data_IF_577033616945
#
_entry.id   IF_577033616945
#
_cell.length_a   1.000
_cell.length_b   1.000
_cell.length_c   1.000
_cell.angle_alpha   90.00
_cell.angle_beta   90.00
_cell.angle_gamma   90.00
#
_symmetry.space_group_name_H-M   'P 1'
#
loop_
_entity.id
_entity.type
_entity.pdbx_description
1 polymer ?
#
# COMPACT_ATOMS: atom_id res chain seq x y z
N UNK A 1 -38.50 -16.88 43.99
CA UNK A 1 -38.72 -18.32 43.11
C UNK A 1 -38.04 -17.73 42.13
N UNK A 2 -36.85 -18.59 41.56
CA UNK A 2 -35.63 -19.61 42.15
C UNK A 2 -34.23 -19.15 41.26
N UNK A 3 -33.48 -18.58 42.13
CA UNK A 3 -32.04 -19.67 42.21
C UNK A 3 -31.69 -20.47 41.53
N UNK A 4 -30.05 -20.52 41.13
CA UNK A 4 -29.46 -21.02 40.14
C UNK A 4 -29.34 -20.39 38.81
N UNK A 5 -27.86 -19.65 38.17
CA UNK A 5 -26.67 -20.90 38.71
C UNK A 5 -25.28 -19.75 38.82
N UNK A 6 -25.54 -19.22 40.20
CA UNK A 6 -24.34 -19.08 40.60
C UNK A 6 -23.14 -20.43 41.16
N UNK A 7 -22.15 -21.06 41.32
CA UNK A 7 -21.38 -22.07 41.63
C UNK A 7 -21.24 -22.92 40.66
N UNK A 8 -20.27 -23.05 39.48
CA UNK A 8 -19.89 -24.56 39.06
C UNK A 8 -18.42 -24.15 38.60
N UNK A 9 -17.05 -24.19 39.18
CA UNK A 9 -16.30 -24.41 38.64
C UNK A 9 -15.34 -22.86 38.86
N UNK A 10 -15.15 -23.07 40.55
CA UNK A 10 -13.50 -22.81 40.55
C UNK A 10 -12.62 -23.83 40.49
N UNK A 11 -12.16 -24.12 39.23
CA UNK A 11 -11.56 -25.08 38.98
C UNK A 11 -9.76 -24.81 38.90
N UNK A 12 -8.85 -24.87 39.60
CA UNK A 12 -7.67 -24.36 39.40
C UNK A 12 -7.19 -25.59 38.68
N UNK A 13 -6.98 -25.42 37.29
CA UNK A 13 -6.13 -26.45 36.43
C UNK A 13 -6.57 -25.58 35.01
N UNK A 14 -5.50 -25.30 34.04
CA UNK A 14 -4.49 -25.80 33.53
C UNK A 14 -4.01 -24.25 32.31
N UNK A 15 -3.50 -23.30 32.64
CA UNK A 15 -2.50 -22.75 31.62
C UNK A 15 -1.18 -23.44 31.53
N UNK A 16 -1.96 -24.59 31.19
CA UNK A 16 -0.67 -25.44 30.16
C UNK A 16 -0.44 -25.07 29.19
N UNK A 17 0.72 -23.61 29.36
CA UNK A 17 2.42 -23.59 28.25
C UNK A 17 2.06 -25.15 27.83
N UNK A 18 2.05 -25.80 26.96
CA UNK A 18 2.63 -26.20 25.85
C UNK A 18 2.55 -25.98 24.67
N UNK A 19 3.71 -25.59 23.90
CA UNK A 19 4.11 -25.52 22.64
C UNK A 19 2.88 -25.62 21.68
N UNK A 20 1.89 -24.35 21.53
CA UNK A 20 1.51 -23.76 20.05
C UNK A 20 1.73 -22.49 19.61
N UNK A 21 3.01 -21.89 19.77
CA UNK A 21 3.88 -21.11 18.94
C UNK A 21 3.77 -21.93 17.92
N UNK A 22 2.74 -21.80 16.80
CA UNK A 22 3.05 -21.67 15.41
C UNK A 22 1.90 -22.80 14.21
N UNK A 23 0.12 -22.04 15.28
CA UNK A 23 -0.48 -22.63 13.96
C UNK A 23 -1.70 -21.52 13.36
N UNK A 24 -1.55 -20.08 13.44
CA UNK A 24 -2.36 -19.31 12.90
C UNK A 24 -1.91 -19.72 11.47
N UNK A 25 -1.67 -20.58 10.96
CA UNK A 25 -2.10 -20.85 9.46
C UNK A 25 -3.21 -20.80 8.99
N UNK A 26 -3.43 -19.97 8.56
CA UNK A 26 -4.73 -20.05 7.73
C UNK A 26 -6.22 -19.47 7.94
N UNK A 27 -6.27 -19.19 9.32
CA UNK A 27 -7.52 -18.47 9.76
C UNK A 27 -8.46 -17.10 9.03
N UNK A 28 -9.04 -16.71 8.26
CA UNK A 28 -9.68 -15.73 7.55
C UNK A 28 -10.41 -15.28 8.65
N UNK A 29 -10.03 -13.90 9.59
CA UNK A 29 -10.49 -12.94 9.84
C UNK A 29 -12.29 -12.73 9.12
N UNK A 30 -13.12 -12.47 10.07
CA UNK A 30 -14.12 -11.19 9.64
C UNK A 30 -13.63 -9.56 10.20
N UNK A 31 -14.26 -8.69 9.75
CA UNK A 31 -13.84 -8.26 10.20
C UNK A 31 -14.71 -6.73 10.56
N UNK A 32 -14.48 -5.79 11.14
CA UNK A 32 -15.30 -4.41 12.00
C UNK A 32 -14.87 -3.15 11.32
N UNK A 33 -15.51 -2.14 11.37
CA UNK A 33 -14.86 -0.63 10.86
C UNK A 33 -15.32 0.25 12.08
N UNK A 34 -14.57 0.38 12.95
CA UNK A 34 -14.76 1.65 13.37
C UNK A 34 -15.59 3.09 13.40
N UNK A 35 -15.49 3.19 12.08
CA UNK A 35 -16.69 4.39 11.44
C UNK A 35 -17.87 4.25 11.80
N UNK A 36 -18.38 2.58 11.48
CA UNK A 36 -19.17 2.33 11.92
C UNK A 36 -20.23 2.33 12.99
N UNK A 37 -19.46 2.33 14.11
CA UNK A 37 -19.51 3.03 15.79
C UNK A 37 -19.81 4.34 15.65
N UNK A 38 -18.35 5.11 15.60
CA UNK A 38 -18.31 7.11 15.07
C UNK A 38 -18.71 7.40 14.17
N UNK A 39 -18.85 6.99 13.05
CA UNK A 39 -19.29 7.99 12.04
C UNK A 39 -17.57 8.38 11.46
N UNK A 40 -17.74 9.12 10.17
CA UNK A 40 -16.49 9.69 9.38
C UNK A 40 -15.82 10.49 9.96
N UNK A 41 -16.78 11.73 10.57
CA UNK A 41 -16.08 12.55 11.22
C UNK A 41 -16.04 13.13 12.80
N UNK A 42 -16.39 12.07 13.27
CA UNK A 42 -16.56 12.37 14.74
C UNK A 42 -15.03 12.30 15.49
N UNK A 43 -15.28 13.23 16.50
CA UNK A 43 -13.93 13.83 16.84
C UNK A 43 -14.24 13.86 18.87
N UNK A 44 -13.28 13.47 19.18
CA UNK A 44 -13.81 13.81 21.10
C UNK A 44 -13.65 15.38 21.21
N UNK A 45 -13.81 15.57 22.79
CA UNK A 45 -13.91 16.93 23.13
C UNK A 45 -12.13 17.29 22.84
N UNK A 46 -11.00 16.43 22.68
CA UNK A 46 -9.62 16.93 22.50
C UNK A 46 -9.39 16.85 20.83
N UNK A 47 -10.21 17.09 19.81
CA UNK A 47 -10.23 16.85 18.75
C UNK A 47 -9.27 15.98 18.01
N UNK A 48 -9.61 14.57 19.28
CA UNK A 48 -9.29 12.96 18.77
C UNK A 48 -9.90 12.44 17.91
N UNK A 49 -9.90 11.63 17.05
CA UNK A 49 -10.69 10.47 16.47
C UNK A 49 -10.59 9.50 17.68
N UNK A 50 -12.32 9.24 18.00
CA UNK A 50 -12.77 8.18 19.25
C UNK A 50 -12.14 6.59 18.26
N UNK A 51 -12.03 5.94 19.44
CA UNK A 51 -11.64 4.74 18.86
C UNK A 51 -11.90 3.15 19.55
N UNK A 52 -12.10 1.97 19.07
CA UNK A 52 -12.75 1.02 20.41
C UNK A 52 -11.64 0.70 20.63
N UNK A 53 -11.40 -0.26 22.02
CA UNK A 53 -10.57 -1.19 22.71
C UNK A 53 -10.61 -2.54 23.27
N UNK A 54 -9.90 -2.91 23.01
CA UNK A 54 -9.83 -4.87 22.93
C UNK A 54 -11.04 -5.36 24.15
N UNK A 55 -10.92 -4.73 25.54
CA UNK A 55 -11.64 -5.45 26.18
C UNK A 55 -13.93 -4.96 25.38
N UNK A 56 -13.55 -3.61 25.21
CA UNK A 56 -15.06 -3.70 24.22
C UNK A 56 -15.89 -4.53 23.10
N UNK A 57 -14.80 -4.82 22.41
CA UNK A 57 -14.73 -5.73 20.82
C UNK A 57 -15.21 -7.37 21.72
N UNK A 58 -14.05 -7.61 23.23
CA UNK A 58 -14.18 -8.42 23.14
C UNK A 58 -15.35 -8.72 23.87
N UNK A 59 -16.17 -7.98 24.71
CA UNK A 59 -17.41 -8.00 25.37
C UNK A 59 -18.22 -8.15 24.85
N UNK A 60 -18.23 -7.25 23.56
CA UNK A 60 -19.97 -7.19 22.77
C UNK A 60 -19.68 -8.74 21.99
N UNK A 61 -18.57 -9.12 21.30
CA UNK A 61 -18.52 -10.67 20.95
C UNK A 61 -19.08 -11.79 22.00
N UNK A 62 -19.07 -11.53 22.93
CA UNK A 62 -19.09 -12.65 24.69
C UNK A 62 -20.56 -12.43 24.51
N UNK A 63 -21.37 -11.36 24.53
CA UNK A 63 -22.93 -11.79 24.30
C UNK A 63 -23.44 -12.45 23.24
N UNK A 64 -22.75 -12.19 22.49
CA UNK A 64 -23.39 -12.93 20.71
C UNK A 64 -23.33 -14.54 20.43
N UNK A 65 -21.60 -14.58 21.10
CA UNK A 65 -21.28 -16.42 20.51
C UNK A 65 -20.30 -16.49 21.84
N UNK A 66 -19.70 -17.97 21.86
CA UNK A 66 -18.90 -18.33 22.69
C UNK A 66 -17.33 -17.82 22.72
N UNK A 67 -16.53 -16.84 23.37
CA UNK A 67 -15.45 -16.36 23.51
C UNK A 67 -14.53 -17.72 23.62
N UNK A 68 -14.49 -19.05 23.53
CA UNK A 68 -13.63 -20.20 24.13
C UNK A 68 -13.15 -20.01 22.20
N UNK A 69 -13.76 -20.13 21.25
CA UNK A 69 -13.14 -20.14 19.66
C UNK A 69 -13.05 -18.63 19.22
N UNK A 70 -12.85 -17.58 20.37
CA UNK A 70 -11.88 -16.57 19.56
C UNK A 70 -10.44 -16.93 19.84
N UNK A 71 -9.41 -16.71 18.68
CA UNK A 71 -8.16 -16.48 18.70
C UNK A 71 -7.90 -15.58 19.06
N UNK A 72 -8.43 -14.09 18.49
CA UNK A 72 -7.30 -13.30 17.89
C UNK A 72 -8.14 -11.79 17.83
N UNK A 73 -8.05 -10.79 18.37
CA UNK A 73 -8.12 -9.60 18.12
C UNK A 73 -7.55 -8.53 17.40
N UNK A 74 -7.66 -7.87 16.41
CA UNK A 74 -6.17 -7.26 16.08
C UNK A 74 -6.83 -6.11 15.22
N UNK A 75 -6.67 -4.85 15.75
CA UNK A 75 -6.91 -3.44 15.24
C UNK A 75 -5.54 -2.73 14.67
N UNK A 76 -6.36 -2.93 13.65
CA UNK A 76 -5.10 -2.40 12.07
C UNK A 76 -6.13 -0.29 11.56
N UNK A 77 -5.18 0.36 11.92
CA UNK A 77 -5.77 1.62 11.40
C UNK A 77 -7.46 1.91 11.22
N UNK A 78 -7.98 2.06 12.29
CA UNK A 78 -9.85 1.83 12.65
C UNK A 78 -10.40 0.46 12.24
N UNK A 79 -9.98 -0.62 11.43
CA UNK A 79 -10.22 -1.96 11.38
C UNK A 79 -10.13 -2.84 12.09
N UNK A 80 -11.39 -3.67 12.72
CA UNK A 80 -10.75 -4.73 13.75
C UNK A 80 -10.97 -5.67 13.07
N UNK A 81 -9.70 -6.74 13.01
CA UNK A 81 -9.92 -8.29 12.72
C UNK A 81 -9.81 -9.32 13.91
N UNK A 82 -11.34 -10.07 13.40
CA UNK A 82 -11.72 -11.04 14.47
C UNK A 82 -11.20 -12.15 13.67
N UNK A 83 -10.64 -13.22 14.89
CA UNK A 83 -9.84 -14.70 14.49
C UNK A 83 -10.82 -15.41 14.74
N UNK A 84 -11.50 -16.18 14.74
CA UNK A 84 -12.25 -17.43 15.29
C UNK A 84 -11.83 -18.85 14.65
N UNK A 85 -11.61 -19.68 15.81
CA UNK A 85 -11.49 -21.21 14.93
C UNK A 85 -12.41 -22.34 14.60
N UNK A 86 -13.73 -21.78 15.17
CA UNK A 86 -14.92 -22.54 14.68
C UNK A 86 -15.62 -21.88 13.81
N UNK A 87 -16.03 -21.83 12.06
CA UNK A 87 -16.63 -21.69 11.35
C UNK A 87 -18.47 -21.27 11.43
N UNK A 88 -18.61 -22.35 12.28
CA UNK A 88 -20.04 -21.80 12.82
C UNK A 88 -20.28 -20.56 13.57
N UNK A 89 -19.46 -20.68 14.85
CA UNK A 89 -19.61 -19.52 15.50
C UNK A 89 -19.45 -18.62 14.88
N UNK A 90 -18.29 -18.22 14.00
CA UNK A 90 -18.09 -16.82 13.05
C UNK A 90 -19.39 -16.78 12.20
N UNK A 91 -20.05 -17.52 11.73
CA UNK A 91 -21.26 -17.06 10.91
C UNK A 91 -22.35 -16.86 11.62
N UNK A 92 -22.66 -17.30 12.76
CA UNK A 92 -23.48 -16.90 13.37
C UNK A 92 -23.22 -15.50 13.58
N UNK A 93 -22.01 -15.15 14.49
CA UNK A 93 -22.04 -13.59 14.40
C UNK A 93 -21.83 -12.94 13.41
N UNK A 94 -21.22 -13.10 11.92
CA UNK A 94 -21.49 -12.23 11.24
C UNK A 94 -23.22 -12.13 11.00
N UNK A 95 -24.01 -13.39 11.10
CA UNK A 95 -25.33 -12.92 10.85
C UNK A 95 -26.11 -12.04 12.31
N UNK A 96 -25.81 -12.24 13.73
CA UNK A 96 -25.84 -11.58 14.37
C UNK A 96 -25.31 -9.92 14.36
N UNK A 97 -24.50 -10.22 14.20
CA UNK A 97 -23.76 -8.85 13.77
C UNK A 97 -23.22 -8.40 15.95
N UNK A 98 -23.18 -6.81 16.14
CA UNK A 98 -22.36 -6.64 17.52
C UNK A 98 -22.90 -5.83 17.87
N UNK A 99 -23.65 -5.59 19.09
CA UNK A 99 -24.19 -4.49 19.38
C UNK A 99 -22.68 -3.20 20.24
N UNK A 100 -22.43 -2.08 20.05
CA UNK A 100 -21.15 -1.66 20.64
C UNK A 100 -21.61 -0.58 21.41
N UNK A 101 -21.63 0.36 22.14
CA UNK A 101 -22.24 1.48 22.39
C UNK A 101 -23.76 1.84 21.80
N UNK A 102 -24.74 1.13 22.44
CA UNK A 102 -26.04 0.90 21.71
C UNK A 102 -25.87 1.20 20.45
N UNK A 103 -25.21 0.88 19.90
CA UNK A 103 -25.24 0.92 18.02
C UNK A 103 -25.28 -0.38 17.97
N UNK A 104 -26.29 -1.40 16.58
CA UNK A 104 -25.81 -2.35 16.00
C UNK A 104 -24.78 -1.89 15.05
N UNK A 105 -23.83 -2.84 14.60
CA UNK A 105 -22.92 -2.90 13.67
C UNK A 105 -22.73 -3.87 13.26
N UNK A 106 -22.56 -3.77 12.07
CA UNK A 106 -22.97 -5.21 10.96
C UNK A 106 -21.06 -5.72 11.02
N UNK A 107 -21.12 -6.81 10.74
CA UNK A 107 -19.72 -7.69 10.32
C UNK A 107 -19.54 -7.48 8.55
N UNK A 108 -18.05 -7.53 8.54
CA UNK A 108 -17.74 -8.01 7.20
C UNK A 108 -17.62 -9.16 7.18
N UNK A 109 -17.51 -9.91 6.47
CA UNK A 109 -16.13 -10.62 5.98
C UNK A 109 -15.24 -10.85 5.13
N UNK A 110 -15.22 -9.44 4.20
CA UNK A 110 -14.12 -9.39 3.85
C UNK A 110 -13.60 -7.79 4.22
N UNK A 111 -12.31 -6.94 4.05
CA UNK A 111 -11.66 -5.80 4.96
C UNK A 111 -12.36 -4.91 4.14
N UNK A 112 -13.03 -4.32 4.62
CA UNK A 112 -14.42 -2.79 4.53
C UNK A 112 -12.67 -1.89 3.62
N UNK A 113 -11.57 -1.75 4.32
CA UNK A 113 -11.21 -0.22 3.31
C UNK A 113 -10.11 -1.10 2.23
N UNK A 114 -10.32 -2.55 1.96
CA UNK A 114 -9.81 -2.71 0.59
C UNK A 114 -11.04 -2.21 -0.55
N UNK A 115 -10.92 -1.41 -1.34
CA UNK A 115 -11.47 -1.12 -2.25
C UNK A 115 -12.12 -2.37 -3.10
N UNK A 116 -13.67 -2.27 -2.89
CA UNK A 116 -13.99 -3.07 -3.70
C UNK A 116 -13.60 -3.56 -5.20
N UNK A 117 -13.64 -4.91 -5.57
CA UNK A 117 -12.94 -5.22 -6.76
C UNK A 117 -11.50 -5.87 -7.17
N UNK A 118 -11.24 -6.57 -6.15
CA UNK A 118 -10.56 -7.49 -6.44
C UNK A 118 -11.30 -8.96 -7.36
N UNK A 119 -11.82 -8.66 -8.20
CA UNK A 119 -11.40 -9.65 -9.14
C UNK A 119 -10.10 -10.73 -8.97
N UNK A 120 -10.31 -12.03 -8.70
CA UNK A 120 -9.01 -12.31 -8.31
C UNK A 120 -8.32 -12.65 -9.59
N UNK A 121 -7.28 -11.71 -9.13
CA UNK A 121 -5.94 -11.64 -10.35
C UNK A 121 -6.25 -10.12 -10.77
N UNK A 122 -6.94 -9.35 -10.10
CA UNK A 122 -7.01 -7.55 -11.11
C UNK A 122 -5.46 -7.00 -10.81
N UNK A 123 -5.45 -6.06 -12.43
CA UNK A 123 -3.85 -5.39 -12.45
C UNK A 123 -4.42 -3.86 -12.00
N UNK A 124 -3.32 -3.76 -11.21
CA UNK A 124 -3.02 -2.10 -10.65
C UNK A 124 -2.16 -1.80 -12.39
N UNK A 125 -2.91 -0.84 -12.96
CA UNK A 125 -1.83 0.04 -13.36
C UNK A 125 -2.24 1.54 -13.17
N UNK A 126 -0.62 1.98 -13.11
CA UNK A 126 -0.12 3.56 -12.55
C UNK A 126 -0.03 4.48 -14.09
N UNK A 127 -0.25 5.59 -14.30
CA UNK A 127 -0.69 6.09 -15.27
C UNK A 127 0.00 7.33 -14.60
N UNK A 128 1.25 7.79 -15.44
CA UNK A 128 2.35 8.91 -15.23
C UNK A 128 2.26 9.48 -15.89
N UNK A 129 2.61 11.63 -15.41
CA UNK A 129 3.39 11.69 -16.83
C UNK A 129 2.27 12.22 -17.81
N UNK A 130 0.74 12.44 -17.28
CA UNK A 130 -0.58 13.01 -18.39
C UNK A 130 -0.92 14.22 -16.64
N UNK A 131 -1.04 15.32 -17.54
CA UNK A 131 -1.45 16.78 -16.40
C UNK A 131 -2.49 16.39 -15.81
N UNK A 132 -2.95 17.05 -15.12
CA UNK A 132 -3.95 16.97 -14.03
C UNK A 132 -5.44 17.71 -14.46
N UNK A 133 -4.89 18.86 -15.64
CA UNK A 133 -6.31 18.75 -16.60
C UNK A 133 -6.62 18.48 -17.84
N UNK A 134 -5.92 16.92 -17.82
CA UNK A 134 -6.32 15.92 -19.06
C UNK A 134 -7.43 15.06 -18.57
N UNK A 135 -8.38 14.92 -19.35
CA UNK A 135 -9.78 14.35 -19.12
C UNK A 135 -9.09 12.54 -18.72
N UNK A 136 -9.70 11.91 -17.98
CA UNK A 136 -9.66 10.44 -17.15
C UNK A 136 -9.86 9.73 -18.45
N UNK A 137 -11.19 10.49 -18.84
CA UNK A 137 -11.78 9.21 -19.87
C UNK A 137 -11.58 9.12 -21.14
N UNK A 138 -10.34 9.80 -21.27
CA UNK A 138 -9.00 9.67 -22.56
C UNK A 138 -8.10 8.92 -22.31
N UNK A 139 -7.98 8.95 -21.15
CA UNK A 139 -6.78 7.54 -20.41
C UNK A 139 -7.80 6.47 -20.32
N UNK A 140 -8.76 6.07 -19.88
CA UNK A 140 -9.67 4.94 -19.82
C UNK A 140 -9.69 4.10 -21.38
N UNK A 141 -10.53 4.90 -22.55
CA UNK A 141 -10.45 4.67 -24.00
C UNK A 141 -9.14 4.47 -24.36
N UNK A 142 -8.04 4.75 -24.19
CA UNK A 142 -6.72 4.34 -24.89
C UNK A 142 -6.37 2.71 -24.03
N UNK A 143 -6.71 2.73 -22.94
CA UNK A 143 -5.71 1.31 -21.90
C UNK A 143 -6.99 0.69 -22.92
N UNK A 144 -8.37 0.75 -23.04
CA UNK A 144 -8.90 -0.51 -23.34
C UNK A 144 -9.10 -0.55 -24.72
N UNK A 145 -8.79 0.21 -25.73
CA UNK A 145 -8.28 0.42 -26.88
C UNK A 145 -6.78 -0.15 -26.94
N UNK A 146 -5.99 -0.35 -26.15
CA UNK A 146 -4.53 -1.18 -26.67
C UNK A 146 -4.94 -2.78 -27.00
N UNK A 147 -4.05 -2.92 -27.56
CA UNK A 147 -3.27 -4.03 -27.88
C UNK A 147 -3.93 -4.93 -26.51
N UNK A 148 -3.85 -4.54 -25.40
CA UNK A 148 -3.42 -5.34 -23.84
C UNK A 148 -5.24 -5.23 -23.75
N UNK A 149 -5.97 -4.25 -24.57
CA UNK A 149 -7.28 -4.54 -24.21
C UNK A 149 -7.61 -4.99 -22.88
N UNK A 150 -7.71 -3.74 -22.18
CA UNK A 150 -7.75 -3.13 -20.55
C UNK A 150 -9.18 -3.89 -20.18
N UNK A 151 -9.77 -4.82 -19.75
CA UNK A 151 -10.96 -4.39 -19.02
C UNK A 151 -10.82 -3.75 -17.82
N UNK A 152 -11.28 -2.65 -17.35
CA UNK A 152 -11.25 -1.57 -16.69
C UNK A 152 -12.47 -2.08 -15.53
N UNK A 153 -12.42 -2.10 -14.16
CA UNK A 153 -12.66 -2.24 -13.30
C UNK A 153 -13.23 -0.87 -12.78
N UNK A 154 -11.72 0.03 -11.91
CA UNK A 154 -12.18 1.27 -11.50
C UNK A 154 -10.86 1.86 -11.73
N UNK A 155 -11.26 3.36 -11.61
CA UNK A 155 -10.08 4.32 -11.69
C UNK A 155 -9.97 5.34 -10.82
N UNK A 156 -8.99 6.15 -10.35
CA UNK A 156 -8.90 7.07 -8.73
C UNK A 156 -7.70 8.01 -9.26
N UNK A 157 -7.56 8.69 -8.97
CA UNK A 157 -6.53 10.25 -9.04
C UNK A 157 -6.08 9.75 -7.62
N UNK A 158 -4.35 9.58 -8.10
CA UNK A 158 -3.51 9.69 -6.72
C UNK A 158 -3.51 10.79 -5.82
N UNK A 159 -3.86 10.62 -4.46
CA UNK A 159 -3.48 11.84 -3.54
C UNK A 159 -2.13 11.95 -2.47
N UNK A 160 -1.48 12.93 -2.86
CA UNK A 160 0.03 12.76 -1.89
C UNK A 160 -0.42 12.30 -0.20
N UNK A 161 0.39 11.62 0.56
CA UNK A 161 0.45 11.39 1.36
C UNK A 161 1.80 12.08 1.94
N UNK A 162 1.16 12.75 3.42
CA UNK A 162 1.92 13.03 4.43
C UNK A 162 1.73 12.84 5.79
N UNK A 163 3.05 11.94 6.50
CA UNK A 163 2.87 11.12 7.68
C UNK A 163 1.81 9.86 7.19
N UNK A 164 1.98 9.26 6.30
CA UNK A 164 0.86 8.01 5.81
C UNK A 164 -0.51 8.81 6.28
N UNK A 165 -0.95 9.64 6.23
CA UNK A 165 -2.08 10.63 5.81
C UNK A 165 -2.52 10.59 4.80
N UNK A 166 -3.31 10.00 4.03
CA UNK A 166 -4.49 11.13 2.58
C UNK A 166 -4.65 12.26 2.37
N UNK A 167 -3.93 13.66 1.83
CA UNK A 167 -4.61 14.67 2.09
C UNK A 167 -5.43 14.90 0.86
N UNK A 168 -6.07 15.74 0.86
CA UNK A 168 -7.04 16.35 -0.79
C UNK A 168 -6.04 16.72 -1.99
N UNK A 169 -4.48 16.94 -1.82
CA UNK A 169 -3.91 17.25 -2.63
C UNK A 169 -4.01 16.34 -3.94
N UNK A 170 -4.31 16.04 -5.18
CA UNK A 170 -3.99 15.31 -5.92
C UNK A 170 -3.00 15.52 -6.59
N UNK A 171 -1.78 14.33 -6.87
CA UNK A 171 -0.73 14.29 -7.44
C UNK A 171 -0.38 14.17 -9.15
N UNK A 172 -1.25 14.43 -9.64
CA UNK A 172 -1.30 13.96 -11.16
C UNK A 172 -1.57 12.55 -11.59
N UNK A 173 -1.39 11.09 -10.87
CA UNK A 173 -0.77 10.25 -11.18
C UNK A 173 -2.61 9.46 -11.14
N UNK A 174 -2.42 8.76 -11.99
CA UNK A 174 -4.13 7.73 -12.12
C UNK A 174 -3.70 5.93 -11.73
N UNK A 175 -4.47 5.95 -10.84
CA UNK A 175 -4.99 4.45 -10.55
C UNK A 175 -6.03 3.66 -11.27
N UNK A 176 -5.54 3.06 -11.86
CA UNK A 176 -6.39 1.85 -12.77
C UNK A 176 -6.54 0.84 -12.50
N UNK A 177 -7.77 -0.04 -11.88
CA UNK A 177 -7.59 -1.48 -11.85
C UNK A 177 -8.59 -2.12 -13.16
N UNK A 178 -7.95 -3.12 -13.92
CA UNK A 178 -8.26 -3.86 -14.79
C UNK A 178 -8.30 -5.04 -14.37
N UNK A 179 -9.23 -5.99 -14.40
CA UNK A 179 -8.68 -7.52 -15.10
C UNK A 179 -8.08 -7.64 -15.85
N UNK A 180 -6.61 -9.20 -15.15
CA UNK A 180 -5.75 -9.62 -15.93
C UNK A 180 -5.64 -9.21 -17.15
N UNK A 181 -4.60 -8.87 -17.97
CA UNK A 181 -4.31 -8.97 -19.78
C UNK A 181 -3.15 -9.26 -19.98
N UNK A 182 -3.29 -9.93 -21.27
CA UNK A 182 -1.94 -10.36 -21.85
C UNK A 182 -1.99 -9.76 -23.49
N UNK A 183 -1.34 -8.98 -24.54
CA UNK A 183 0.14 -8.87 -23.84
C UNK A 183 0.25 -7.45 -22.82
N UNK A 184 1.64 -7.43 -21.84
CA UNK A 184 1.75 -6.31 -21.19
C UNK A 184 1.55 -5.01 -21.78
N UNK A 185 1.09 -3.81 -20.92
CA UNK A 185 1.27 -2.64 -21.40
C UNK A 185 2.40 -2.39 -21.81
N UNK A 186 2.80 -1.30 -22.97
CA UNK A 186 4.32 -0.86 -22.93
C UNK A 186 4.74 0.48 -21.98
N UNK A 187 5.82 0.78 -21.57
CA UNK A 187 6.05 1.20 -20.56
C UNK A 187 5.69 2.91 -20.95
N UNK A 188 6.25 3.24 -22.12
CA UNK A 188 5.86 4.17 -22.85
C UNK A 188 4.57 3.92 -23.54
N UNK A 189 2.98 4.90 -22.84
CA UNK A 189 1.66 5.08 -24.12
C UNK A 189 1.68 6.51 -24.59
N UNK A 190 1.27 6.79 -25.98
CA UNK A 190 0.39 8.12 -26.22
C UNK A 190 -0.80 7.66 -26.00
N UNK A 191 -1.45 9.17 -24.65
CA UNK A 191 -2.08 9.71 -24.36
C UNK A 191 -2.93 10.71 -24.65
N UNK A 192 -3.64 10.72 -26.20
CA UNK A 192 -3.97 12.23 -26.93
C UNK A 192 -2.75 12.60 -26.74
N UNK A 193 -2.21 13.71 -26.54
CA UNK A 193 -1.36 14.45 -26.81
C UNK A 193 -0.03 14.25 -25.97
N UNK A 194 -0.32 13.62 -24.95
CA UNK A 194 0.65 13.20 -23.99
C UNK A 194 1.58 11.87 -23.50
N UNK A 195 2.45 12.00 -23.86
CA UNK A 195 3.59 10.54 -23.34
C UNK A 195 3.55 10.18 -21.67
N UNK A 196 2.72 9.13 -21.69
CA UNK A 196 2.39 8.45 -20.48
C UNK A 196 3.31 7.80 -19.88
N UNK A 197 3.89 7.57 -18.90
CA UNK A 197 4.61 6.57 -18.09
C UNK A 197 3.65 5.35 -17.42
N UNK A 198 3.86 4.10 -18.09
CA UNK A 198 2.89 3.14 -17.21
C UNK A 198 3.34 2.23 -16.72
N UNK A 199 3.21 1.64 -15.81
CA UNK A 199 3.67 1.34 -14.72
C UNK A 199 2.83 -0.29 -14.12
N UNK A 200 2.85 -1.11 -14.44
CA UNK A 200 1.77 -2.64 -14.03
C UNK A 200 2.26 -3.71 -13.44
N UNK A 201 2.10 -4.63 -12.51
CA UNK A 201 2.78 -5.82 -12.19
C UNK A 201 2.48 -6.55 -13.84
N UNK A 202 4.17 -7.63 -13.73
CA UNK A 202 4.26 -8.31 -15.02
C UNK A 202 4.93 -7.81 -16.48
N UNK A 203 5.01 -6.19 -15.93
CA UNK A 203 5.46 -5.70 -17.17
C UNK A 203 7.07 -5.63 -17.64
N UNK A 204 7.80 -6.24 -18.57
CA UNK A 204 9.14 -6.62 -18.45
C UNK A 204 10.00 -4.90 -18.33
N UNK A 205 10.95 -5.39 -17.93
CA UNK A 205 11.66 -4.19 -17.53
C UNK A 205 12.62 -4.09 -18.80
N UNK A 206 12.95 -2.76 -19.13
CA UNK A 206 13.64 -2.45 -20.24
C UNK A 206 15.61 -2.81 -20.08
N UNK A 207 15.62 -3.29 -18.71
CA UNK A 207 16.80 -3.73 -18.33
C UNK A 207 17.34 -5.28 -17.97
N UNK A 208 16.09 -5.41 -17.88
CA UNK A 208 16.11 -7.41 -17.60
C UNK A 208 14.89 -7.95 -18.29
N UNK A 209 15.14 -8.67 -19.10
CA UNK A 209 14.12 -9.19 -19.97
C UNK A 209 13.49 -10.08 -19.06
N UNK A 210 12.17 -10.00 -19.12
CA UNK A 210 11.30 -10.76 -18.20
C UNK A 210 10.98 -12.34 -18.10
N UNK A 211 12.24 -13.01 -17.64
CA UNK A 211 12.49 -14.01 -17.09
C UNK A 211 12.25 -14.32 -15.75
N UNK A 212 10.55 -14.94 -15.70
CA UNK A 212 9.89 -14.81 -14.49
C UNK A 212 10.75 -16.29 -13.46
N UNK A 213 11.64 -15.52 -12.84
CA UNK A 213 12.39 -16.57 -11.89
C UNK A 213 11.44 -16.34 -10.31
N UNK A 214 11.13 -17.66 -10.25
CA UNK A 214 10.59 -18.14 -9.07
C UNK A 214 11.10 -17.90 -7.79
N UNK A 215 10.54 -17.20 -7.29
CA UNK A 215 11.57 -16.50 -5.98
C UNK A 215 11.87 -17.88 -4.78
N UNK A 216 11.26 -19.07 -4.89
CA UNK A 216 11.39 -19.76 -4.11
C UNK A 216 12.79 -20.55 -4.48
N UNK A 217 12.91 -21.14 -5.61
CA UNK A 217 13.90 -21.74 -6.14
C UNK A 217 14.86 -20.84 -7.40
N UNK A 218 14.81 -19.80 -7.34
CA UNK A 218 15.52 -19.23 -8.59
C UNK A 218 15.19 -19.58 -9.84
N UNK A 219 14.51 -20.62 -10.28
CA UNK A 219 14.74 -20.83 -11.68
C UNK A 219 13.49 -20.39 -12.58
N UNK A 220 12.91 -20.67 -13.75
CA UNK A 220 12.33 -19.95 -14.73
C UNK A 220 10.99 -20.87 -14.89
N UNK A 221 10.07 -20.45 -15.26
CA UNK A 221 8.77 -20.62 -15.66
C UNK A 221 7.73 -21.12 -14.55
N UNK A 222 7.78 -20.87 -13.33
CA UNK A 222 6.93 -20.67 -12.64
C UNK A 222 6.87 -19.83 -11.67
N UNK A 223 6.23 -19.43 -10.57
CA UNK A 223 5.96 -19.06 -9.42
C UNK A 223 5.89 -19.21 -8.10
N UNK A 224 6.23 -19.01 -7.18
CA UNK A 224 6.41 -19.69 -5.35
C UNK A 224 5.37 -20.29 -5.25
N UNK A 225 4.18 -20.06 -5.28
CA UNK A 225 3.12 -20.75 -4.99
C UNK A 225 2.88 -22.11 -5.44
N UNK A 226 3.23 -22.50 -6.84
CA UNK A 226 3.30 -23.38 -8.07
C UNK A 226 4.62 -24.02 -7.91
N UNK A 227 5.66 -23.97 -7.36
CA UNK A 227 7.11 -24.46 -7.46
C UNK A 227 7.06 -25.51 -7.04
N UNK A 228 7.79 -26.40 -7.54
CA UNK A 228 7.98 -28.01 -7.31
C UNK A 228 9.29 -28.10 -6.26
N UNK A 229 9.69 -26.99 -6.56
CA UNK A 229 11.30 -27.18 -6.05
C UNK A 229 11.16 -26.71 -4.46
N UNK A 230 11.94 -27.12 -3.66
CA UNK A 230 12.36 -26.56 -2.67
C UNK A 230 13.05 -25.25 -2.18
N UNK A 231 13.42 -24.26 -1.27
CA UNK A 231 13.20 -23.02 -0.86
C UNK A 231 14.90 -23.04 -1.34
N UNK A 232 15.54 -22.51 -2.59
CA UNK A 232 17.16 -22.02 -2.86
C UNK A 232 16.94 -21.24 -1.69
N UNK A 233 18.61 -20.73 -1.27
CA UNK A 233 18.95 -19.49 -0.72
C UNK A 233 19.64 -18.47 -1.43
N UNK A 234 19.18 -17.47 -1.20
CA UNK A 234 19.93 -16.23 -2.22
C UNK A 234 21.26 -15.99 -1.64
N UNK A 235 22.04 -16.17 -0.49
CA UNK A 235 23.15 -16.37 0.00
C UNK A 235 24.21 -16.97 -0.50
N UNK A 236 24.14 -18.45 -0.17
CA UNK A 236 24.81 -19.39 -0.48
C UNK A 236 24.30 -19.91 -2.14
N UNK A 237 23.06 -19.73 -2.09
CA UNK A 237 22.82 -20.82 -3.19
C UNK A 237 22.29 -22.20 -3.09
N UNK A 238 22.33 -22.58 -1.81
CA UNK A 238 22.00 -23.98 -1.08
C UNK A 238 20.25 -24.34 -1.50
N UNK A 239 19.68 -25.86 -1.40
CA UNK A 239 18.56 -25.57 -0.89
C UNK A 239 18.48 -26.50 0.53
N UNK A 240 17.02 -25.84 1.03
CA UNK A 240 16.19 -26.05 2.14
C UNK A 240 16.07 -24.95 3.13
N UNK A 241 16.74 -23.81 3.15
CA UNK A 241 16.72 -22.48 3.90
C UNK A 241 16.97 -21.66 3.05
N UNK A 242 15.93 -20.47 3.74
CA UNK A 242 16.06 -19.17 3.32
C UNK A 242 16.78 -18.05 3.59
N UNK A 243 17.45 -17.00 3.19
CA UNK A 243 18.79 -16.47 2.93
C UNK A 243 18.54 -15.78 4.79
N UNK A 244 17.61 -15.39 5.38
CA UNK A 244 17.68 -15.21 6.82
C UNK A 244 18.08 -15.92 7.99
N UNK A 245 17.82 -17.41 6.97
CA UNK A 245 18.43 -19.20 7.81
C UNK A 245 19.55 -19.26 7.51
N UNK A 246 20.56 -18.44 6.67
CA UNK A 246 21.42 -18.94 6.48
C UNK A 246 22.49 -18.30 7.26
N UNK A 247 23.69 -19.56 7.34
CA UNK A 247 24.53 -19.39 8.63
C UNK A 247 26.24 -18.99 8.03
N UNK A 248 26.38 -18.84 6.58
CA UNK A 248 27.62 -18.24 6.38
C UNK A 248 27.17 -16.72 6.68
N UNK A 249 28.57 -16.12 7.00
CA UNK A 249 29.02 -15.03 7.03
C UNK A 249 29.85 -14.68 5.79
N UNK A 250 29.45 -14.00 4.74
CA UNK A 250 30.45 -14.05 3.88
C UNK A 250 31.77 -12.73 4.25
N UNK A 251 32.41 -13.12 4.00
CA UNK A 251 33.88 -12.46 3.26
C UNK A 251 33.97 -12.45 1.88
N UNK A 252 33.33 -11.13 1.42
CA UNK A 252 33.26 -10.61 -0.40
C UNK A 252 34.49 -9.92 -0.23
N UNK A 253 36.25 -10.59 -0.50
CA UNK A 253 36.67 -9.99 -1.33
C UNK A 253 36.13 -9.38 -2.52
N UNK A 254 36.52 -8.04 -2.90
CA UNK A 254 36.05 -6.79 -3.85
C UNK A 254 37.01 -7.01 -5.00
N UNK A 255 36.92 -8.29 -6.11
CA UNK A 255 37.28 -8.00 -7.34
C UNK A 255 37.01 -7.08 -7.96
N UNK A 256 37.86 -5.74 -7.87
CA UNK A 256 37.97 -4.60 -9.11
C UNK A 256 37.96 -5.30 -10.12
N UNK A 257 37.09 -5.24 -10.66
CA UNK A 257 37.16 -5.63 -12.50
C UNK A 257 37.21 -4.24 -13.04
N UNK A 258 38.47 -3.92 -12.66
CA UNK A 258 38.79 -2.42 -13.38
C UNK A 258 38.56 -2.89 -15.13
N UNK A 259 37.58 -2.61 -15.54
CA UNK A 259 37.36 -2.29 -16.87
C UNK A 259 37.00 -0.65 -17.69
N UNK A 260 37.63 0.27 -17.17
CA UNK A 260 37.36 1.51 -17.49
C UNK A 260 38.94 2.08 -18.27
N UNK A 261 39.51 2.47 -18.82
CA UNK A 261 40.26 3.26 -19.30
C UNK A 261 41.15 3.11 -20.20
N UNK A 262 41.56 2.79 -21.33
CA UNK A 262 42.65 2.85 -22.38
C UNK A 262 41.79 3.07 -23.97
N UNK A 263 42.63 4.96 -24.44
CA UNK A 263 43.13 5.76 -24.39
C UNK A 263 42.70 6.91 -25.04
N UNK A 264 42.41 7.97 -24.58
CA UNK A 264 43.33 9.15 -25.52
C UNK A 264 43.96 10.51 -24.83
N UNK A 265 44.90 10.41 -23.90
CA UNK A 265 45.72 11.50 -24.16
C UNK A 265 45.88 13.09 -24.61
N UNK A 266 45.58 14.28 -23.92
CA UNK A 266 46.59 14.64 -22.59
C UNK A 266 47.16 15.59 -23.66
N UNK A 267 46.36 16.95 -23.33
CA UNK A 267 47.33 18.24 -22.78
C UNK A 267 46.39 19.13 -22.20
N UNK A 268 47.11 19.11 -20.70
CA UNK A 268 46.23 20.39 -19.85
C UNK A 268 47.24 21.76 -20.96
N UNK A 269 46.43 22.93 -20.92
CA UNK A 269 47.52 24.14 -20.58
C UNK A 269 45.83 24.94 -19.84
N UNK A 270 46.35 25.65 -18.67
CA UNK A 270 45.45 26.54 -18.18
C UNK A 270 45.50 27.45 -18.51
N UNK A 271 44.52 28.49 -19.03
CA UNK A 271 44.64 29.92 -18.67
C UNK A 271 43.41 30.34 -19.81
N UNK A 272 43.31 31.83 -19.37
CA UNK A 272 42.44 32.38 -19.98
C UNK A 272 40.18 31.88 -19.31
N UNK A 273 39.76 32.76 -19.15
CA UNK A 273 39.03 33.78 -18.70
C UNK A 273 39.20 34.67 -17.34
N UNK A 274 40.16 35.20 -16.84
CA UNK A 274 39.74 36.69 -16.04
C UNK A 274 38.17 37.33 -16.74
N UNK A 275 37.48 37.74 -15.24
CA UNK A 275 36.42 38.27 -15.47
C UNK A 275 37.63 39.82 -15.16
N UNK A 276 36.56 40.69 -16.19
CA UNK A 276 36.49 42.36 -16.02
C UNK A 276 35.69 43.52 -16.46
N UNK A 277 35.54 43.70 -15.48
CA UNK A 277 34.09 44.97 -15.60
C UNK A 277 34.32 45.81 -16.11
N UNK A 278 33.16 46.82 -16.42
CA UNK A 278 32.90 47.68 -16.26
C UNK A 278 32.82 48.37 -18.02
N UNK A 279 31.73 49.07 -18.34
CA UNK A 279 30.90 50.35 -18.63
C UNK A 279 29.32 50.35 -19.40
N UNK A 280 28.74 50.37 -18.85
CA UNK A 280 27.43 51.41 -18.50
C UNK A 280 27.40 51.86 -19.95
N UNK A 281 26.06 51.45 -20.48
CA UNK A 281 25.03 52.83 -20.68
C UNK A 281 23.64 51.97 -20.72
N UNK A 282 22.87 52.21 -19.71
CA UNK A 282 20.77 52.39 -19.89
C UNK A 282 20.49 52.23 -21.08
N UNK A 283 18.73 51.48 -20.42
CA UNK A 283 17.77 52.09 -20.48
C UNK A 283 16.51 51.61 -19.68
N UNK A 284 16.50 52.45 -18.87
CA UNK A 284 15.79 52.31 -17.56
C UNK A 284 14.19 52.68 -18.35
N UNK A 285 13.29 51.75 -17.84
CA UNK A 285 11.68 51.82 -17.75
C UNK A 285 10.97 51.30 -18.27
N UNK A 286 10.70 49.60 -17.35
CA UNK A 286 9.03 49.49 -17.43
C UNK A 286 9.08 48.22 -16.26
N UNK A 287 9.46 47.72 -14.92
CA UNK A 287 9.31 46.73 -14.58
C UNK A 287 8.93 47.06 -12.93
N UNK A 288 9.47 48.18 -12.53
CA UNK A 288 9.05 48.32 -10.99
C UNK A 288 7.41 48.66 -10.70
N UNK A 289 6.29 48.49 -11.66
CA UNK A 289 4.82 49.05 -11.04
C UNK A 289 4.67 47.79 -11.02
N UNK A 290 4.62 46.49 -10.78
CA UNK A 290 4.12 44.74 -10.93
C UNK A 290 4.47 44.71 -9.72
N UNK A 291 5.38 44.62 -8.86
CA UNK A 291 6.10 44.17 -7.60
C UNK A 291 5.57 44.87 -6.25
N UNK A 292 4.86 45.95 -6.59
CA UNK A 292 4.61 47.12 -5.56
C UNK A 292 2.79 46.96 -5.18
N UNK A 293 2.59 45.98 -6.40
CA UNK A 293 1.00 46.03 -6.15
C UNK A 293 0.68 45.09 -5.05
N UNK A 294 1.12 44.22 -5.14
CA UNK A 294 1.24 42.43 -4.73
C UNK A 294 1.43 42.59 -3.38
N UNK A 295 2.35 43.34 -2.69
CA UNK A 295 2.71 43.05 -1.41
C UNK A 295 1.35 44.23 -0.16
N UNK A 296 0.58 44.63 -0.85
CA UNK A 296 -0.41 45.31 -0.24
C UNK A 296 -1.92 44.51 0.15
N UNK A 297 -2.05 43.39 -0.32
CA UNK A 297 -3.19 42.51 -0.69
C UNK A 297 -3.21 41.88 0.67
N UNK A 298 -2.34 41.45 1.34
CA UNK A 298 -1.73 40.05 1.91
C UNK A 298 -1.77 40.81 3.28
N UNK A 299 -2.06 42.20 3.36
CA UNK A 299 -2.21 42.51 4.77
C UNK A 299 -3.55 42.75 5.55
N UNK A 300 -5.13 42.29 4.43
CA UNK A 300 -5.89 42.86 5.19
C UNK A 300 -7.00 41.40 5.29
N UNK A 301 -6.49 40.68 5.47
CA UNK A 301 -7.51 39.56 5.77
C UNK A 301 -7.55 38.67 7.18
N UNK A 302 -6.15 39.01 8.04
CA UNK A 302 -6.03 38.94 9.10
C UNK A 302 -5.87 39.75 10.12
N UNK A 303 -6.34 40.34 11.15
CA UNK A 303 -6.10 40.88 12.04
C UNK A 303 -6.11 40.13 13.40
N UNK A 304 -5.27 39.76 14.10
CA UNK A 304 -4.70 39.33 15.48
C UNK A 304 -6.10 39.28 16.30
#
# INVERSE_FOLDING_TARGET
>A
MATSYAEAARDENKYKNKNDDCKIGNVKPIFLLETDVFGENDMNHLGQRPFLINIEVYRAIEEQVPVRALIGLQRVRGIWRIYFDNEQDKKELLSLGLTIRRKSITLYLRNPKVTMNEEPNAIKVRVKNVPLSADDDQILRTLETSVSKCEIITHSRERLRIDNLVTNCRTGDRIVICKPFNPPLPKSLKIGNYWATISHFGQASTSRPNIMKCSKCLEEGHIANTCPNGWKCKKCGQLGHRQYECDEHSDVEVEEDNTYMTNMEGVCNPDIFHASENDVQTNEQTEDKVVTQLMKVVHLKYPD
#
